data_IF_291589104695
#
_entry.id   IF_291589104695
#
_cell.length_a   1.000
_cell.length_b   1.000
_cell.length_c   1.000
_cell.angle_alpha   90.00
_cell.angle_beta   90.00
_cell.angle_gamma   90.00
#
_symmetry.space_group_name_H-M   'P 1'
#
loop_
_entity.id
_entity.type
_entity.pdbx_description
1 polymer ?
#
# COMPACT_ATOMS: atom_id res chain seq x y z
N UNK A 1 -3.03 -17.02 -11.81
CA UNK A 1 -1.79 -16.48 -11.14
C UNK A 1 -2.34 -17.30 -9.49
N UNK A 2 -0.93 -17.27 -8.68
CA UNK A 2 -1.44 -17.31 -7.20
C UNK A 2 -1.64 -16.87 -6.53
N UNK A 3 -2.64 -16.49 -5.65
CA UNK A 3 -2.62 -15.27 -4.81
C UNK A 3 -1.69 -15.40 -3.79
N UNK A 4 -1.56 -13.99 -3.33
CA UNK A 4 -0.41 -13.42 -2.22
C UNK A 4 -1.27 -14.51 -0.77
N UNK A 5 0.34 -15.03 -0.51
CA UNK A 5 0.48 -15.66 0.86
C UNK A 5 -0.59 -14.68 1.73
N UNK A 6 -1.39 -14.75 3.00
CA UNK A 6 -1.77 -13.61 4.41
C UNK A 6 -0.26 -14.22 4.78
N UNK A 7 0.23 -12.92 5.65
CA UNK A 7 1.34 -12.82 6.37
C UNK A 7 1.06 -13.80 7.52
N UNK A 8 2.19 -14.53 8.16
CA UNK A 8 1.93 -15.65 9.05
C UNK A 8 1.44 -14.44 10.42
N UNK A 9 2.58 -13.18 10.51
CA UNK A 9 1.72 -12.65 11.59
C UNK A 9 0.11 -12.36 11.59
N UNK A 10 -0.18 -12.05 10.33
CA UNK A 10 -1.70 -11.49 10.15
C UNK A 10 -2.80 -12.97 10.60
N UNK A 11 -1.99 -14.11 10.04
CA UNK A 11 -2.75 -15.78 9.95
C UNK A 11 -3.05 -15.90 11.82
N UNK A 12 -2.02 -15.65 12.87
CA UNK A 12 -1.56 -15.65 14.05
C UNK A 12 -2.61 -14.55 14.88
N UNK A 13 -3.03 -13.98 14.16
CA UNK A 13 -2.92 -12.52 15.63
C UNK A 13 -4.66 -12.73 14.89
N UNK A 14 -6.10 -12.84 15.69
CA UNK A 14 -7.42 -12.50 15.82
C UNK A 14 -7.57 -11.48 15.50
N UNK A 15 -6.52 -10.45 15.68
CA UNK A 15 -6.75 -8.88 16.13
C UNK A 15 -6.43 -8.49 14.56
N UNK A 16 -6.14 -8.89 13.33
CA UNK A 16 -5.44 -8.31 12.47
C UNK A 16 -6.11 -7.80 11.70
N UNK A 17 -6.14 -6.62 10.91
CA UNK A 17 -6.74 -5.57 10.23
C UNK A 17 -5.89 -5.69 9.11
N UNK A 18 -6.57 -6.05 8.15
CA UNK A 18 -6.34 -5.95 6.43
C UNK A 18 -6.44 -4.41 6.32
N UNK A 19 -5.17 -3.82 5.99
CA UNK A 19 -5.27 -2.07 5.89
C UNK A 19 -5.79 -1.99 4.50
N UNK A 20 -4.82 -2.37 3.40
CA UNK A 20 -4.90 -2.57 1.75
C UNK A 20 -4.55 -3.70 1.05
N UNK A 21 -5.40 -3.90 0.45
CA UNK A 21 -5.02 -5.07 -0.72
C UNK A 21 -5.08 -4.31 -2.00
N UNK A 22 -4.38 -4.68 -3.26
CA UNK A 22 -3.97 -4.07 -4.59
C UNK A 22 -3.92 -5.31 -5.52
N UNK A 23 -3.86 -5.32 -6.94
CA UNK A 23 -4.32 -6.32 -8.04
C UNK A 23 -4.25 -5.21 -9.04
N UNK A 24 -3.35 -5.75 -9.88
CA UNK A 24 -3.55 -5.30 -11.43
C UNK A 24 -4.71 -6.25 -11.93
N UNK A 25 -5.79 -5.57 -13.01
CA UNK A 25 -7.06 -6.52 -13.04
C UNK A 25 -7.27 -5.30 -14.21
N UNK A 26 -8.30 -5.93 -15.16
CA UNK A 26 -8.95 -4.92 -16.15
C UNK A 26 -8.03 -3.99 -16.83
N UNK A 27 -6.69 -4.11 -16.80
CA UNK A 27 -5.08 -2.82 -17.59
C UNK A 27 -5.42 -1.84 -16.50
N UNK A 28 -6.02 -2.30 -15.16
CA UNK A 28 -5.83 -1.43 -14.36
C UNK A 28 -5.62 -1.84 -12.80
N UNK A 29 -4.97 -0.64 -12.09
CA UNK A 29 -5.46 -0.94 -10.68
C UNK A 29 -6.27 -1.00 -9.60
N UNK A 30 -6.57 -1.71 -9.27
CA UNK A 30 -7.68 -1.82 -8.44
C UNK A 30 -7.46 -1.99 -7.35
N UNK A 31 -8.19 -1.43 -5.82
CA UNK A 31 -7.55 -1.42 -4.57
C UNK A 31 -8.58 -1.80 -3.88
N UNK A 32 -8.93 -2.07 -2.17
CA UNK A 32 -9.39 -1.70 -1.56
C UNK A 32 -8.52 -1.30 0.35
N UNK A 33 -9.51 -0.53 1.08
CA UNK A 33 -8.49 0.54 1.55
C UNK A 33 -9.24 0.88 2.62
N UNK A 34 -8.60 0.17 4.18
CA UNK A 34 -9.39 0.40 5.53
C UNK A 34 -9.33 1.62 5.70
N UNK A 35 -10.09 2.84 5.29
CA UNK A 35 -9.69 3.96 5.84
C UNK A 35 -10.93 4.28 7.55
N UNK A 36 -10.30 5.44 8.17
CA UNK A 36 -10.94 5.49 9.76
C UNK A 36 -10.02 4.68 11.06
N UNK A 37 -9.63 3.50 10.49
CA UNK A 37 -8.84 2.88 11.52
C UNK A 37 -8.35 3.56 12.48
N UNK A 38 -7.45 4.78 12.32
CA UNK A 38 -6.63 5.33 13.31
C UNK A 38 -7.31 6.49 13.85
N UNK A 39 -8.25 6.96 12.72
CA UNK A 39 -8.99 8.13 13.50
C UNK A 39 -9.96 8.13 14.61
N UNK A 40 -10.29 6.90 14.50
CA UNK A 40 -11.30 5.79 15.52
C UNK A 40 -10.44 5.33 16.47
N UNK A 41 -8.75 5.30 16.77
CA UNK A 41 -8.19 5.43 17.48
C UNK A 41 -7.33 6.38 18.27
N UNK A 42 -7.88 7.55 17.95
CA UNK A 42 -7.24 8.86 18.27
C UNK A 42 -5.88 9.29 17.65
N UNK A 43 -5.34 8.34 16.63
CA UNK A 43 -4.49 9.24 15.68
C UNK A 43 -5.15 9.97 13.92
N UNK A 44 -4.22 11.11 13.60
CA UNK A 44 -4.51 11.75 12.12
C UNK A 44 -4.47 10.60 11.43
N UNK A 45 -5.07 9.99 10.30
CA UNK A 45 -5.45 9.61 8.85
C UNK A 45 -3.94 9.49 8.57
N UNK A 46 -3.81 10.75 7.86
CA UNK A 46 -3.08 11.20 7.07
C UNK A 46 -1.63 11.14 6.97
N UNK A 47 -0.91 11.13 8.13
CA UNK A 47 0.15 10.96 8.60
C UNK A 47 0.55 9.30 8.97
N UNK A 48 -0.15 8.40 9.54
CA UNK A 48 -0.43 7.30 10.02
C UNK A 48 -0.36 6.58 8.42
N UNK A 49 -0.94 6.74 7.21
CA UNK A 49 -0.66 6.43 6.10
C UNK A 49 0.37 7.06 5.52
N UNK A 50 1.19 8.19 6.05
CA UNK A 50 2.05 8.35 5.34
C UNK A 50 3.69 7.19 5.84
N UNK A 51 3.11 6.67 7.09
CA UNK A 51 3.90 6.13 7.91
C UNK A 51 4.23 4.47 7.27
N UNK A 52 2.70 4.23 7.03
CA UNK A 52 2.22 2.87 6.59
C UNK A 52 3.05 2.82 5.13
N UNK A 53 2.85 3.70 4.09
CA UNK A 53 3.36 3.37 2.86
C UNK A 53 5.32 3.97 2.88
N UNK A 54 5.20 4.16 3.77
CA UNK A 54 6.84 4.36 3.59
C UNK A 54 7.57 2.91 3.90
N UNK A 55 6.51 1.96 5.02
CA UNK A 55 7.08 0.78 5.45
C UNK A 55 6.98 0.12 3.93
N UNK A 56 5.75 0.35 3.30
CA UNK A 56 5.48 -0.63 2.22
C UNK A 56 6.41 -0.22 1.25
N UNK A 57 7.52 0.74 0.59
CA UNK A 57 8.01 1.40 0.18
C UNK A 57 9.30 1.03 0.52
N UNK A 58 9.71 0.68 1.59
CA UNK A 58 11.25 0.36 1.91
C UNK A 58 11.46 -1.66 2.09
N UNK A 59 9.88 -2.39 2.24
CA UNK A 59 9.86 -3.51 1.35
C UNK A 59 10.42 -3.64 0.44
N UNK A 60 9.38 -3.41 -0.09
CA UNK A 60 9.59 -3.14 -2.22
C UNK A 60 10.82 -2.94 -1.98
N UNK A 61 11.79 -2.06 -1.57
CA UNK A 61 13.18 -1.73 -2.07
C UNK A 61 14.15 -3.04 -1.71
N UNK A 62 13.77 -3.48 -0.45
CA UNK A 62 14.54 -4.90 -0.04
C UNK A 62 14.50 -6.08 -0.56
N UNK A 63 13.26 -6.34 -1.18
CA UNK A 63 12.76 -6.76 -1.96
C UNK A 63 13.44 -7.23 -3.07
N UNK A 64 13.60 -6.11 -4.29
CA UNK A 64 14.25 -5.88 -5.02
C UNK A 64 15.69 -5.95 -5.30
N UNK A 65 16.21 -5.40 -3.89
CA UNK A 65 17.65 -5.42 -3.65
C UNK A 65 18.06 -7.21 -3.28
N UNK A 66 17.11 -7.82 -2.88
CA UNK A 66 17.75 -9.17 -2.56
C UNK A 66 17.28 -10.33 -4.34
N UNK A 67 16.45 -9.60 -4.71
CA UNK A 67 15.79 -10.46 -5.90
C UNK A 67 16.78 -10.28 -7.35
N UNK A 68 17.32 -8.73 -7.51
CA UNK A 68 17.43 -8.24 -8.21
C UNK A 68 18.94 -7.91 -8.28
N UNK A 69 19.35 -7.12 -7.14
CA UNK A 69 20.89 -6.84 -6.41
C UNK A 69 20.68 -5.06 -6.44
N UNK A 70 19.48 -4.67 -7.06
CA UNK A 70 19.53 -2.74 -7.13
C UNK A 70 19.50 -2.05 -5.31
N UNK A 71 20.35 -1.80 -5.15
CA UNK A 71 20.60 -0.78 -4.48
C UNK A 71 19.15 -0.46 -3.69
N UNK A 72 18.62 -0.48 -2.59
CA UNK A 72 17.63 -0.02 -2.04
C UNK A 72 17.52 1.43 -1.83
N UNK A 73 18.59 1.98 -1.42
CA UNK A 73 18.41 3.50 -2.03
C UNK A 73 18.20 4.32 -2.89
N UNK A 74 18.28 3.33 -4.55
CA UNK A 74 18.39 3.49 -5.35
C UNK A 74 16.43 3.20 -5.79
N UNK A 75 16.13 2.45 -5.38
CA UNK A 75 14.98 1.94 -5.50
C UNK A 75 13.81 2.55 -4.78
N UNK A 76 14.15 3.28 -3.48
CA UNK A 76 13.65 4.22 -2.97
C UNK A 76 13.27 5.50 -3.54
N UNK A 77 14.50 6.24 -3.82
CA UNK A 77 14.49 7.42 -4.66
C UNK A 77 13.59 7.54 -5.64
N UNK A 78 13.76 6.12 -7.11
CA UNK A 78 13.11 6.18 -8.15
C UNK A 78 11.23 5.79 -7.93
N UNK A 79 11.10 5.09 -7.00
CA UNK A 79 9.86 5.18 -6.29
C UNK A 79 9.22 6.59 -5.66
N UNK A 80 10.24 7.02 -4.94
CA UNK A 80 9.69 8.60 -4.27
C UNK A 80 9.34 9.42 -5.53
N UNK A 81 10.56 9.72 -6.43
CA UNK A 81 10.49 10.36 -7.84
C UNK A 81 9.10 10.35 -8.27
N UNK A 82 8.78 9.08 -8.62
CA UNK A 82 7.58 8.56 -9.65
C UNK A 82 6.32 8.71 -9.02
N UNK A 83 6.20 8.75 -7.89
CA UNK A 83 5.31 8.80 -6.38
C UNK A 83 4.81 10.17 -6.44
N UNK A 84 5.83 11.43 -6.48
CA UNK A 84 5.26 12.44 -6.90
C UNK A 84 5.09 12.66 -7.80
N UNK A 85 5.39 12.80 -9.01
CA UNK A 85 5.20 12.73 -10.29
C UNK A 85 3.75 12.93 -10.59
N UNK A 86 3.60 11.38 -10.57
CA UNK A 86 1.91 10.89 -10.30
C UNK A 86 1.06 11.67 -9.60
N UNK A 87 1.26 11.48 -7.93
CA UNK A 87 0.22 12.42 -7.13
C UNK A 87 0.09 14.13 -8.12
N UNK A 88 1.27 14.75 -8.97
CA UNK A 88 1.12 16.00 -9.19
C UNK A 88 0.73 16.38 -10.35
N UNK A 89 0.75 15.13 -11.15
CA UNK A 89 0.13 15.13 -12.63
C UNK A 89 0.06 13.82 -13.19
N UNK A 90 -1.22 13.48 -12.47
CA UNK A 90 -1.70 11.95 -12.67
C UNK A 90 -1.51 11.75 -14.14
N UNK A 91 -1.13 10.14 -14.19
CA UNK A 91 -1.35 9.19 -15.54
C UNK A 91 -2.67 9.07 -15.87
N UNK A 92 -3.41 8.59 -14.94
CA UNK A 92 -4.84 8.18 -14.71
C UNK A 92 -5.66 8.49 -13.71
N UNK A 93 -6.71 8.76 -14.20
CA UNK A 93 -7.86 9.20 -12.84
C UNK A 93 -8.08 7.98 -12.28
N UNK A 94 -8.33 8.51 -10.53
CA UNK A 94 -8.28 7.64 -9.40
C UNK A 94 -10.12 7.15 -9.71
N UNK A 95 -9.95 5.81 -9.99
CA UNK A 95 -11.60 5.29 -10.08
C UNK A 95 -11.75 4.52 -8.65
N UNK A 96 -13.47 4.92 -8.29
CA UNK A 96 -13.65 4.08 -6.99
C UNK A 96 -14.86 4.89 -6.03
N UNK A 97 -15.04 4.00 -5.30
CA UNK A 97 -16.21 4.60 -4.60
C UNK A 97 -15.98 4.41 -2.77
N UNK A 98 -16.32 5.31 -1.84
CA UNK A 98 -16.38 5.15 -1.00
C UNK A 98 -17.52 4.50 -0.44
N UNK A 99 -17.20 2.97 0.22
CA UNK A 99 -18.57 2.23 0.80
C UNK A 99 -18.14 2.61 2.52
N UNK A 100 -19.20 2.73 3.37
CA UNK A 100 -19.32 2.75 4.82
C UNK A 100 -19.02 1.38 5.20
N UNK A 101 -18.71 0.39 4.92
CA UNK A 101 -19.15 -1.12 5.58
C UNK A 101 -20.62 -1.55 4.87
N UNK A 102 -20.74 -2.38 4.62
CA UNK A 102 -22.29 -3.52 5.07
C UNK A 102 -22.15 -3.51 6.45
N UNK A 103 -22.93 -2.64 6.98
CA UNK A 103 -23.79 -3.39 8.77
C UNK A 103 -24.33 -4.41 9.00
#
# INVERSE_FOLDING_TARGET
MKPLVIPPAAQRDDKAIQMLSAWIAEHGQHCTIKVGLWQDNGRDEAPAWGIFLADTIRHIANALQEQYGQPASDTISAIMESLHDELSDPTSDAKGSFSHGHG
#
